data_IF_339640902590
#
_entry.id   IF_339640902590
#
_cell.length_a   1.000
_cell.length_b   1.000
_cell.length_c   1.000
_cell.angle_alpha   90.00
_cell.angle_beta   90.00
_cell.angle_gamma   90.00
#
_symmetry.space_group_name_H-M   'P 1'
#
loop_
_entity.id
_entity.type
_entity.pdbx_description
1 polymer ?
#
# COMPACT_ATOMS: atom_id res chain seq x y z
N UNK A 1 -15.04 -1.07 -17.03
CA UNK A 1 -15.19 0.03 -15.36
C UNK A 1 -13.67 1.11 -16.17
N UNK A 2 -14.31 2.84 -15.71
CA UNK A 2 -13.03 3.45 -16.16
C UNK A 2 -12.08 3.56 -15.20
N UNK A 3 -10.73 3.39 -15.23
CA UNK A 3 -9.57 3.75 -14.05
C UNK A 3 -9.52 4.97 -13.64
N UNK A 4 -10.36 5.62 -12.99
CA UNK A 4 -9.92 6.89 -12.59
C UNK A 4 -8.39 7.07 -11.96
N UNK A 5 -7.71 7.81 -12.34
CA UNK A 5 -6.41 7.90 -11.58
C UNK A 5 -6.18 9.46 -10.95
N UNK A 6 -6.08 9.52 -9.43
CA UNK A 6 -5.68 10.63 -8.86
C UNK A 6 -4.63 11.27 -9.98
N UNK A 7 -4.85 12.73 -9.53
CA UNK A 7 -4.32 13.86 -10.30
C UNK A 7 -3.34 14.17 -9.25
N UNK A 8 -3.55 13.64 -7.98
CA UNK A 8 -2.94 13.98 -6.70
C UNK A 8 -1.63 13.20 -6.51
N UNK A 9 -0.81 13.87 -6.46
CA UNK A 9 0.77 12.74 -6.38
C UNK A 9 0.99 12.30 -5.13
N UNK A 10 0.41 12.35 -4.23
CA UNK A 10 0.38 12.14 -2.65
C UNK A 10 -0.63 11.10 -2.60
N UNK A 11 -1.40 10.80 -3.76
CA UNK A 11 -2.36 9.25 -3.28
C UNK A 11 -1.70 8.16 -4.64
N UNK A 12 -1.50 7.16 -4.32
CA UNK A 12 -1.38 6.20 -4.97
C UNK A 12 -2.63 5.71 -5.36
N UNK A 13 -3.16 4.95 -6.50
CA UNK A 13 -3.84 3.28 -6.99
C UNK A 13 -3.00 2.15 -6.82
N UNK A 14 -3.47 1.24 -6.15
CA UNK A 14 -2.85 -0.08 -6.66
C UNK A 14 -2.01 -0.38 -7.50
N UNK A 15 -2.16 -0.05 -9.11
CA UNK A 15 -1.13 0.01 -10.01
C UNK A 15 -0.15 1.01 -9.78
N UNK A 16 -0.39 2.16 -9.29
CA UNK A 16 0.79 3.13 -9.24
C UNK A 16 1.33 2.98 -8.13
N UNK A 17 1.30 1.98 -7.06
CA UNK A 17 1.86 1.28 -5.74
C UNK A 17 3.08 0.41 -6.19
N UNK A 18 2.56 -0.35 -6.99
CA UNK A 18 2.98 -1.60 -8.08
C UNK A 18 3.78 -1.45 -8.92
N UNK A 19 3.92 -0.19 -9.96
CA UNK A 19 4.83 0.42 -10.67
C UNK A 19 5.65 1.19 -10.07
N UNK A 20 5.34 2.11 -8.58
CA UNK A 20 6.68 3.11 -7.90
C UNK A 20 6.89 2.08 -6.99
N UNK A 21 6.42 1.11 -5.82
CA UNK A 21 7.49 0.31 -5.26
C UNK A 21 7.48 -1.37 -5.39
N UNK A 22 6.74 -1.70 -6.56
CA UNK A 22 7.27 -3.08 -6.53
C UNK A 22 6.39 -4.11 -6.12
N UNK A 23 5.46 -3.15 -5.57
CA UNK A 23 4.60 -4.88 -4.42
C UNK A 23 3.28 -4.85 -5.58
N UNK A 24 3.48 -6.10 -5.61
CA UNK A 24 2.35 -6.42 -7.00
C UNK A 24 0.72 -6.68 -6.26
N UNK A 25 0.01 -6.29 -7.07
CA UNK A 25 -1.50 -6.06 -6.51
C UNK A 25 -1.96 -7.13 -6.11
N UNK A 26 -1.58 -8.33 -6.50
CA UNK A 26 -2.15 -9.65 -5.26
C UNK A 26 -1.50 -9.74 -3.96
N UNK A 27 -0.06 -9.68 -3.91
CA UNK A 27 0.26 -9.15 -2.26
C UNK A 27 -0.02 -7.73 -1.70
N UNK A 28 -0.24 -7.11 -2.75
CA UNK A 28 -1.29 -5.89 -1.74
C UNK A 28 -2.62 -6.36 -1.50
N UNK A 29 -3.58 -6.92 -2.34
CA UNK A 29 -4.44 -7.33 -1.19
C UNK A 29 -4.27 -8.53 -0.19
N UNK A 30 -3.11 -9.38 -0.27
CA UNK A 30 -2.86 -10.36 1.11
C UNK A 30 -2.93 -9.47 2.20
N UNK A 31 -1.58 -8.53 1.97
CA UNK A 31 -1.32 -7.73 2.56
C UNK A 31 -2.74 -6.66 3.59
N UNK A 32 -3.61 -6.21 2.72
CA UNK A 32 -4.73 -5.38 3.12
C UNK A 32 -5.48 -6.60 3.94
N UNK A 33 -6.13 -7.87 3.72
CA UNK A 33 -6.51 -8.40 4.26
C UNK A 33 -5.99 -9.13 5.48
N UNK A 34 -4.84 -8.98 5.51
CA UNK A 34 -4.21 -9.25 7.15
C UNK A 34 -4.01 -8.31 8.37
N UNK A 35 -4.56 -7.11 8.09
CA UNK A 35 -5.20 -6.06 8.99
C UNK A 35 -6.06 -6.67 9.89
N UNK A 36 -7.16 -7.57 9.15
CA UNK A 36 -8.23 -7.86 9.88
C UNK A 36 -8.01 -9.18 11.02
N UNK A 37 -6.71 -9.06 11.00
CA UNK A 37 -6.07 -10.54 11.97
C UNK A 37 -5.00 -10.02 12.76
N UNK A 38 -4.84 -8.61 13.42
CA UNK A 38 -4.20 -8.01 14.20
C UNK A 38 -2.57 -8.29 13.90
N UNK A 39 -2.30 -8.58 12.86
CA UNK A 39 -0.85 -8.79 12.42
C UNK A 39 -0.18 -6.96 12.53
N UNK A 40 1.00 -7.00 12.69
CA UNK A 40 1.46 -5.25 13.16
C UNK A 40 2.39 -4.95 11.42
N UNK A 41 2.58 -5.52 10.58
CA UNK A 41 2.77 -5.48 9.36
C UNK A 41 1.55 -5.14 8.17
N UNK A 42 0.23 -4.93 8.70
CA UNK A 42 -0.67 -4.52 7.28
C UNK A 42 -0.22 -3.57 6.52
N UNK A 43 -0.53 -3.60 5.03
CA UNK A 43 -0.10 -2.64 4.63
C UNK A 43 -0.85 -1.41 4.69
N UNK A 44 -0.63 0.17 5.25
CA UNK A 44 -1.59 0.86 5.37
C UNK A 44 -2.46 1.49 3.92
N UNK A 45 -3.80 1.38 4.03
CA UNK A 45 -4.51 1.56 3.09
C UNK A 45 -5.90 2.75 3.69
N UNK A 46 -6.42 3.21 2.29
CA UNK A 46 -7.79 4.08 2.59
C UNK A 46 -9.08 3.33 1.92
N UNK A 47 -9.76 3.10 2.54
CA UNK A 47 -10.79 2.55 2.05
C UNK A 47 -11.90 3.23 1.64
N UNK A 48 -12.22 3.54 -0.23
CA UNK A 48 -13.99 4.60 0.33
C UNK A 48 -14.78 3.77 -1.08
N UNK A 49 -15.21 3.19 0.00
CA UNK A 49 -16.33 2.28 -0.95
C UNK A 49 -15.48 0.85 -1.84
N UNK A 50 -15.63 1.09 -2.93
CA UNK A 50 -14.90 0.20 -4.04
C UNK A 50 -13.26 0.52 -4.09
N UNK A 51 -12.97 1.85 -4.29
CA UNK A 51 -11.85 2.06 -4.28
C UNK A 51 -10.77 2.13 -3.13
N UNK A 52 -9.59 1.95 -3.68
CA UNK A 52 -8.56 1.55 -2.69
C UNK A 52 -7.46 2.79 -3.19
N UNK A 53 -7.21 3.58 -2.09
CA UNK A 53 -5.84 4.54 -2.34
C UNK A 53 -4.89 4.33 -1.28
N UNK A 54 -3.70 4.61 -1.34
CA UNK A 54 -2.81 4.75 -0.85
C UNK A 54 -2.07 6.02 -0.26
N UNK A 55 -1.92 6.51 0.63
CA UNK A 55 -1.25 7.81 1.06
C UNK A 55 0.49 7.81 0.95
N UNK A 56 1.19 8.37 0.22
CA UNK A 56 3.36 7.88 -0.49
C UNK A 56 3.59 7.92 0.91
N UNK A 57 3.43 9.24 1.78
CA UNK A 57 4.01 9.24 2.77
C UNK A 57 3.98 8.19 3.63
N UNK A 58 2.41 7.35 4.13
CA UNK A 58 2.68 6.33 5.03
C UNK A 58 2.98 5.21 4.45
N UNK A 59 3.27 4.91 3.23
CA UNK A 59 3.88 4.02 2.36
C UNK A 59 5.74 3.73 2.83
N UNK A 60 5.65 4.91 2.32
CA UNK A 60 7.20 5.21 3.25
C UNK A 60 8.04 5.06 4.18
N UNK A 61 6.86 5.33 5.49
CA UNK A 61 7.11 5.34 6.71
C UNK A 61 6.96 3.41 7.36
N UNK A 62 5.89 2.78 6.35
CA UNK A 62 5.36 1.61 6.51
C UNK A 62 6.50 0.72 6.35
N UNK A 63 7.39 1.28 4.94
CA UNK A 63 8.60 0.44 4.14
C UNK A 63 9.93 0.80 5.55
N UNK A 64 9.90 2.15 5.95
CA UNK A 64 11.04 2.11 6.90
C UNK A 64 10.93 1.35 8.29
N UNK A 65 9.25 1.13 8.61
CA UNK A 65 9.18 0.35 10.03
C UNK A 65 9.45 -0.87 9.72
N UNK A 66 9.30 -1.47 8.28
CA UNK A 66 9.47 -3.09 7.96
C UNK A 66 10.85 -3.30 7.41
N UNK A 67 11.51 -2.41 7.55
CA UNK A 67 13.24 -2.38 7.00
C UNK A 67 13.77 -3.35 8.50
N UNK A 68 14.40 -4.40 8.10
CA UNK A 68 15.19 -5.54 8.43
C UNK A 68 16.67 -4.96 8.29
N UNK A 69 16.98 -4.40 9.72
CA UNK A 69 18.42 -4.21 9.80
C UNK A 69 19.07 -5.53 9.73
N UNK A 70 20.27 -5.85 8.50
CA UNK A 70 20.24 -7.13 8.96
C UNK A 70 22.00 -6.79 9.55
N UNK A 71 21.93 -7.50 11.03
CA UNK A 71 23.26 -7.64 11.81
C UNK A 71 24.33 -8.37 10.95
N UNK A 72 25.07 -6.90 10.17
CA UNK A 72 26.47 -7.51 9.41
C UNK A 72 27.65 -8.08 10.37
#
# INVERSE_FOLDING_TARGET
MQIIEPKNKNFLTPKQLECEFGISLSKQYKMRMQKNQNQANSLPFIKLGKTILYKRSEIEIWLDKNMVKGNL
#
